data_IF_779672751157
#
_entry.id   IF_779672751157
#
_cell.length_a   1.000
_cell.length_b   1.000
_cell.length_c   1.000
_cell.angle_alpha   90.00
_cell.angle_beta   90.00
_cell.angle_gamma   90.00
#
_symmetry.space_group_name_H-M   'P 1'
#
loop_
_entity.id
_entity.type
_entity.pdbx_description
1 polymer ?
#
# COMPACT_ATOMS: atom_id res chain seq x y z
N UNK A 1 -19.00 -8.36 -5.42
CA UNK A 1 -17.74 -8.94 -6.18
C UNK A 1 -16.46 -8.00 -5.75
N UNK A 2 -15.47 -9.29 -6.17
CA UNK A 2 -14.21 -8.29 -5.78
C UNK A 2 -13.62 -7.95 -6.58
N UNK A 3 -13.15 -6.48 -6.28
CA UNK A 3 -12.40 -5.60 -7.47
C UNK A 3 -10.80 -5.33 -7.38
N UNK A 4 -10.62 -5.43 -5.79
CA UNK A 4 -9.29 -5.25 -6.16
C UNK A 4 -8.55 -6.25 -5.07
N UNK A 5 -7.41 -6.14 -5.33
CA UNK A 5 -6.35 -6.86 -3.84
C UNK A 5 -5.11 -6.10 -3.62
N UNK A 6 -4.80 -5.65 -2.22
CA UNK A 6 -3.11 -5.03 -1.90
C UNK A 6 -2.54 -6.36 -1.72
N UNK A 7 -1.75 -6.46 -2.03
CA UNK A 7 -0.81 -8.13 -1.56
C UNK A 7 -0.01 -7.26 -1.09
N UNK A 8 0.64 -7.94 0.49
CA UNK A 8 1.85 -7.57 1.00
C UNK A 8 2.12 -8.72 1.64
N UNK A 9 3.83 -8.54 1.99
CA UNK A 9 4.85 -9.59 2.67
C UNK A 9 4.79 -9.45 3.99
N UNK A 10 6.01 -10.00 4.68
CA UNK A 10 5.41 -10.49 6.68
C UNK A 10 5.86 -9.36 7.58
N UNK A 11 6.12 -8.35 6.75
CA UNK A 11 6.33 -7.02 7.59
C UNK A 11 4.98 -6.71 7.89
N UNK A 12 3.70 -6.72 7.04
CA UNK A 12 2.60 -6.22 7.20
C UNK A 12 1.78 -7.30 7.76
N UNK A 13 2.34 -8.44 8.31
CA UNK A 13 1.64 -9.94 8.62
C UNK A 13 1.20 -9.43 10.28
N UNK A 14 1.59 -9.02 10.63
CA UNK A 14 0.65 -8.63 11.95
C UNK A 14 0.21 -6.93 11.73
N UNK A 15 -0.47 -6.53 10.67
CA UNK A 15 -0.52 -5.32 10.62
C UNK A 15 -2.30 -5.35 11.14
N UNK A 16 -3.32 -5.09 12.03
CA UNK A 16 -4.45 -5.60 12.62
C UNK A 16 -5.04 -4.47 11.85
N UNK A 17 -6.50 -5.08 11.59
CA UNK A 17 -7.45 -4.85 10.74
C UNK A 17 -7.93 -2.54 11.61
N UNK A 18 -7.36 -2.56 13.06
CA UNK A 18 -7.47 -1.33 13.51
C UNK A 18 -6.41 -0.28 12.97
N UNK A 19 -5.27 -1.08 12.47
CA UNK A 19 -4.61 -0.04 12.04
C UNK A 19 -5.03 0.54 10.68
N UNK A 20 -5.31 -0.27 9.83
CA UNK A 20 -5.47 -0.27 8.04
C UNK A 20 -6.80 0.83 8.35
N UNK A 21 -7.47 0.89 9.80
CA UNK A 21 -9.08 1.29 9.62
C UNK A 21 -8.21 2.90 10.43
N UNK A 22 -7.03 2.85 11.20
CA UNK A 22 -6.79 4.34 11.78
C UNK A 22 -6.39 5.04 10.28
N UNK A 23 -5.15 4.43 9.32
CA UNK A 23 -4.68 4.93 8.22
C UNK A 23 -5.60 5.57 7.50
N UNK A 24 -6.42 4.79 7.16
CA UNK A 24 -8.09 5.20 6.87
C UNK A 24 -9.04 6.38 7.18
N UNK A 25 -8.81 6.09 8.30
CA UNK A 25 -9.68 7.73 9.00
C UNK A 25 -8.44 9.03 9.23
N UNK A 26 -7.49 8.43 9.52
CA UNK A 26 -6.62 9.72 9.19
C UNK A 26 -5.92 10.38 8.26
N UNK A 27 -4.60 10.12 7.73
CA UNK A 27 -4.29 10.79 6.57
C UNK A 27 -5.37 10.45 5.33
N UNK A 28 -5.82 9.32 5.12
CA UNK A 28 -6.35 9.39 4.09
C UNK A 28 -8.43 9.77 4.06
N UNK A 29 -8.69 10.65 5.19
CA UNK A 29 -9.58 11.18 5.63
C UNK A 29 -11.10 10.53 5.21
N UNK A 30 -11.00 8.89 5.46
CA UNK A 30 -12.15 8.23 4.91
C UNK A 30 -13.17 8.36 6.36
N UNK A 31 -14.67 7.93 5.95
CA UNK A 31 -15.25 7.97 6.82
C UNK A 31 -15.49 6.15 7.09
N UNK A 32 -15.82 5.34 7.69
CA UNK A 32 -15.55 4.02 8.17
C UNK A 32 -16.36 3.12 8.82
N UNK A 33 -17.41 2.51 9.48
CA UNK A 33 -17.30 1.43 9.78
C UNK A 33 -16.59 0.14 10.33
N UNK A 34 -16.42 -0.48 11.30
CA UNK A 34 -15.74 -1.68 11.70
C UNK A 34 -17.13 -2.71 12.08
N UNK A 35 -17.51 -3.78 11.73
CA UNK A 35 -17.90 -4.66 11.96
C UNK A 35 -17.63 -6.27 11.43
N UNK A 36 -18.20 -6.82 12.38
CA UNK A 36 -17.30 -8.41 12.56
C UNK A 36 -18.93 -9.11 11.81
N UNK A 37 -18.49 -10.08 10.58
CA UNK A 37 -19.09 -10.90 9.43
C UNK A 37 -18.89 -12.14 9.28
N UNK A 38 -19.55 -13.07 10.03
CA UNK A 38 -19.30 -14.56 9.16
C UNK A 38 -19.46 -14.53 7.67
N UNK A 39 -18.22 -15.24 7.16
CA UNK A 39 -18.07 -15.64 5.48
C UNK A 39 -17.47 -16.77 5.94
N UNK A 40 -18.52 -17.71 4.87
CA UNK A 40 -18.17 -19.13 4.61
C UNK A 40 -17.84 -19.80 6.31
N UNK A 41 -18.64 -19.66 6.80
CA UNK A 41 -18.47 -20.56 8.21
C UNK A 41 -17.01 -19.73 9.42
N UNK A 42 -16.53 -18.83 8.94
CA UNK A 42 -15.21 -18.47 9.50
C UNK A 42 -15.87 -16.61 9.70
N UNK A 43 -15.63 -16.14 10.86
CA UNK A 43 -15.37 -14.59 11.67
C UNK A 43 -14.33 -13.60 10.79
N UNK A 44 -14.68 -12.51 10.29
CA UNK A 44 -13.92 -11.70 9.20
C UNK A 44 -13.99 -10.33 10.21
N UNK A 45 -12.85 -9.69 10.44
CA UNK A 45 -13.38 -8.41 10.67
C UNK A 45 -13.28 -7.49 9.12
N UNK A 46 -14.11 -6.97 9.18
CA UNK A 46 -14.81 -6.04 7.96
C UNK A 46 -14.67 -4.42 8.06
N UNK A 47 -13.82 -3.37 6.92
CA UNK A 47 -14.18 -2.47 6.98
C UNK A 47 -14.80 -1.83 6.21
N UNK A 48 -15.62 -1.26 6.32
CA UNK A 48 -16.70 -0.53 5.27
C UNK A 48 -16.68 0.76 5.23
N UNK A 49 -15.94 1.68 4.12
CA UNK A 49 -15.71 2.44 3.71
C UNK A 49 -16.78 3.18 3.30
N UNK A 50 -17.26 4.15 3.59
CA UNK A 50 -18.49 5.17 3.23
C UNK A 50 -18.52 6.69 2.31
N UNK A 51 -17.38 7.19 2.98
CA UNK A 51 -16.10 8.43 1.60
C UNK A 51 -15.02 8.10 2.13
N UNK A 52 -14.37 8.92 1.10
CA UNK A 52 -14.63 9.40 0.28
C UNK A 52 -14.94 8.51 -1.14
N UNK A 53 -14.64 7.35 -0.93
CA UNK A 53 -15.10 5.99 -1.59
C UNK A 53 -16.01 4.91 -0.59
N UNK A 54 -17.01 4.23 -1.35
CA UNK A 54 -17.40 3.28 -0.86
C UNK A 54 -17.19 1.75 -1.35
N UNK A 55 -16.75 1.03 -0.31
CA UNK A 55 -15.91 -0.12 -0.33
C UNK A 55 -16.34 -0.83 0.88
N UNK A 56 -16.11 -1.99 0.72
CA UNK A 56 -15.95 -3.39 1.72
C UNK A 56 -14.72 -4.09 2.20
N UNK A 57 -13.91 -3.70 2.98
CA UNK A 57 -12.52 -4.45 2.73
C UNK A 57 -12.52 -5.36 3.86
N UNK A 58 -11.67 -6.62 3.51
CA UNK A 58 -11.61 -7.62 4.55
C UNK A 58 -9.87 -7.67 4.28
N UNK A 59 -10.01 -8.46 5.83
CA UNK A 59 -8.00 -8.89 5.87
C UNK A 59 -7.98 -10.40 5.32
N UNK A 60 -7.07 -10.86 4.91
CA UNK A 60 -7.01 -12.28 4.58
C UNK A 60 -5.40 -12.72 4.65
N UNK A 61 -5.13 -14.01 5.43
CA UNK A 61 -3.42 -13.98 5.78
C UNK A 61 -3.64 -15.93 5.28
N UNK A 62 -2.47 -15.95 5.28
CA UNK A 62 -2.39 -17.50 5.79
C UNK A 62 -1.93 -18.48 4.23
N UNK A 63 -1.51 -19.34 4.37
CA UNK A 63 -1.04 -20.21 2.97
C UNK A 63 -1.54 -20.09 1.73
N UNK A 64 -2.91 -19.84 1.70
CA UNK A 64 -3.98 -19.79 0.45
C UNK A 64 -3.54 -18.57 -0.46
N UNK A 65 -3.09 -17.49 0.47
CA UNK A 65 -3.04 -16.37 0.40
C UNK A 65 -1.82 -16.17 -0.59
N UNK A 66 -0.37 -16.94 0.03
CA UNK A 66 1.04 -17.10 -0.53
C UNK A 66 1.00 -18.22 -1.93
N UNK A 67 -0.06 -18.83 -2.11
CA UNK A 67 -0.30 -19.44 -2.69
C UNK A 67 -0.66 -18.71 -4.17
N UNK A 68 -1.67 -18.00 -3.84
CA UNK A 68 -2.40 -17.29 -5.19
C UNK A 68 -1.48 -15.82 -5.58
N UNK A 69 -0.55 -15.62 -4.66
CA UNK A 69 0.55 -14.78 -5.36
C UNK A 69 1.30 -15.37 -6.00
N UNK A 70 2.14 -16.57 -5.60
CA UNK A 70 2.60 -17.20 -6.45
C UNK A 70 2.17 -17.71 -7.95
N UNK A 71 0.73 -17.58 -8.21
CA UNK A 71 -0.20 -17.64 -9.07
C UNK A 71 -0.06 -16.45 -9.94
N UNK A 72 0.16 -15.37 -9.40
CA UNK A 72 0.41 -14.24 -9.52
C UNK A 72 1.10 -14.01 -10.57
N UNK A 73 2.95 -14.15 -9.88
CA UNK A 73 4.01 -14.41 -10.08
C UNK A 73 3.87 -14.89 -11.68
N UNK A 74 3.32 -16.40 -11.96
CA UNK A 74 3.53 -17.21 -12.60
C UNK A 74 2.54 -16.40 -14.24
N UNK A 75 1.95 -15.22 -13.94
CA UNK A 75 0.95 -14.56 -14.90
C UNK A 75 1.78 -13.50 -15.30
N UNK A 76 3.20 -13.12 -14.78
CA UNK A 76 3.20 -11.47 -15.04
C UNK A 76 4.04 -11.65 -16.65
N UNK A 77 3.65 -10.43 -17.25
CA UNK A 77 4.18 -10.56 -18.46
C UNK A 77 5.59 -10.47 -18.65
N UNK A 78 6.68 -11.26 -19.64
CA UNK A 78 7.81 -11.10 -19.38
C UNK A 78 8.51 -9.97 -19.12
N UNK A 79 8.00 -8.81 -19.76
CA UNK A 79 8.30 -7.40 -19.40
C UNK A 79 8.34 -6.44 -17.87
N UNK A 80 7.65 -7.64 -17.22
CA UNK A 80 7.59 -7.07 -15.88
C UNK A 80 8.91 -7.30 -14.81
N UNK A 81 9.43 -5.87 -14.34
CA UNK A 81 10.90 -6.10 -13.36
C UNK A 81 11.08 -7.41 -12.50
N UNK A 82 11.87 -7.74 -12.14
CA UNK A 82 12.01 -9.25 -11.54
C UNK A 82 11.97 -9.15 -10.14
N UNK A 83 12.07 -7.97 -9.77
CA UNK A 83 11.70 -7.16 -8.19
C UNK A 83 10.27 -7.45 -7.75
N UNK A 84 9.48 -6.72 -8.26
CA UNK A 84 8.23 -7.40 -8.42
C UNK A 84 8.12 -8.33 -8.51
N UNK A 85 7.89 -9.52 -9.63
CA UNK A 85 8.13 -10.76 -8.79
C UNK A 85 8.24 -11.52 -7.80
N UNK A 86 9.64 -11.13 -7.02
CA UNK A 86 10.28 -11.27 -5.76
C UNK A 86 9.28 -10.77 -4.66
N UNK A 87 8.78 -9.53 -5.00
CA UNK A 87 7.91 -9.29 -4.04
C UNK A 87 6.69 -9.67 -4.28
N UNK A 88 6.15 -9.95 -4.68
CA UNK A 88 4.84 -10.90 -4.68
C UNK A 88 5.03 -12.45 -4.28
N UNK A 89 6.00 -12.79 -4.11
CA UNK A 89 6.51 -14.29 -3.96
C UNK A 89 7.02 -14.24 -2.39
N UNK A 90 6.57 -12.93 -1.73
CA UNK A 90 6.96 -13.06 -0.80
C UNK A 90 5.46 -12.42 0.01
N UNK A 91 4.67 -12.11 -0.36
CA UNK A 91 3.16 -11.76 -0.27
C UNK A 91 2.45 -13.25 0.80
N UNK A 92 2.29 -12.78 2.01
CA UNK A 92 1.46 -13.75 3.39
C UNK A 92 0.13 -13.15 3.52
N UNK A 93 0.16 -12.00 2.92
CA UNK A 93 -1.44 -11.91 3.41
C UNK A 93 -1.99 -10.46 2.48
N UNK A 94 -3.32 -10.13 2.27
CA UNK A 94 -4.15 -9.26 1.46
C UNK A 94 -4.89 -8.39 1.81
N UNK A 95 -5.27 -7.17 1.37
CA UNK A 95 -6.40 -6.72 1.52
C UNK A 95 -7.65 -7.28 0.39
N UNK A 96 -8.28 -7.51 0.68
CA UNK A 96 -9.35 -7.57 0.05
C UNK A 96 -10.41 -6.48 -0.34
N UNK A 97 -10.72 -5.73 -1.61
CA UNK A 97 -11.33 -5.01 -1.85
C UNK A 97 -12.41 -5.16 -2.15
N UNK A 98 -14.06 -5.32 -2.38
CA UNK A 98 -15.07 -5.55 -2.95
C UNK A 98 -16.03 -4.54 -2.72
N UNK A 99 -17.11 -4.69 -3.51
CA UNK A 99 -18.00 -4.09 -3.89
C UNK A 99 -19.10 -3.60 -2.68
N UNK A 100 -19.42 -2.32 -2.25
CA UNK A 100 -20.18 -1.91 -1.05
C UNK A 100 -21.46 -2.50 -0.89
N UNK A 101 -21.98 -2.79 -1.91
CA UNK A 101 -23.47 -3.27 -1.74
C UNK A 101 -23.23 -4.00 -3.72
N UNK A 102 -24.48 -5.05 -3.67
CA UNK A 102 -24.91 -5.75 -4.55
C UNK A 102 -25.16 -4.68 -5.93
N UNK A 103 -26.10 -3.67 -6.22
CA UNK A 103 -26.46 -3.21 -6.61
C UNK A 103 -24.99 -1.34 -7.02
N UNK A 104 -24.45 -1.61 -6.33
CA UNK A 104 -22.59 -0.54 -6.67
C UNK A 104 -21.67 -1.37 -6.89
N UNK A 105 -21.08 -0.63 -8.10
CA UNK A 105 -19.64 -1.23 -8.29
C UNK A 105 -18.44 0.02 -8.11
N UNK A 106 -17.66 -0.82 -7.08
CA UNK A 106 -16.37 0.00 -7.04
C UNK A 106 -15.25 -0.46 -8.02
N UNK A 107 -14.98 0.85 -8.90
CA UNK A 107 -13.96 1.10 -9.61
C UNK A 107 -12.64 1.26 -9.41
N UNK A 108 -11.54 0.74 -8.81
CA UNK A 108 -10.05 0.67 -8.91
C UNK A 108 -9.14 1.52 -9.42
N UNK A 109 -9.59 1.50 -10.69
CA UNK A 109 -9.33 2.90 -11.49
C UNK A 109 -9.72 3.67 -11.40
N UNK A 110 -10.62 4.40 -10.73
CA UNK A 110 -11.12 5.59 -10.80
C UNK A 110 -10.19 6.21 -10.00
N UNK A 111 -9.90 7.51 -10.60
CA UNK A 111 -9.29 8.62 -9.69
C UNK A 111 -9.19 8.76 -8.42
N UNK A 112 -10.47 8.68 -8.16
CA UNK A 112 -10.91 8.51 -6.38
C UNK A 112 -10.55 7.60 -5.33
N UNK A 113 -10.97 6.53 -6.47
CA UNK A 113 -10.15 5.34 -6.04
C UNK A 113 -8.96 5.04 -5.65
N UNK A 114 -8.08 5.56 -6.94
CA UNK A 114 -6.70 5.60 -6.31
C UNK A 114 -6.50 6.17 -5.16
N UNK A 115 -6.89 7.73 -5.45
CA UNK A 115 -6.51 8.47 -4.02
C UNK A 115 -6.31 8.03 -2.67
N UNK A 116 -6.83 7.02 -2.83
CA UNK A 116 -7.15 5.86 -1.27
C UNK A 116 -6.21 4.71 -1.71
N UNK A 117 -6.56 4.28 -2.42
CA UNK A 117 -5.70 2.82 -2.00
C UNK A 117 -4.43 2.97 -2.75
N UNK A 118 -4.05 3.45 -3.29
CA UNK A 118 -2.53 3.70 -3.82
C UNK A 118 -1.51 4.33 -2.32
N UNK A 119 -2.13 5.42 -1.67
CA UNK A 119 -1.43 5.81 -0.57
C UNK A 119 -1.72 4.45 0.71
N UNK A 120 -2.54 4.26 1.00
CA UNK A 120 -2.87 3.39 2.01
C UNK A 120 -1.88 1.78 1.58
N UNK A 121 -1.90 1.47 -0.05
CA UNK A 121 -1.08 0.44 -0.35
C UNK A 121 0.64 1.20 -0.10
N UNK A 122 0.63 2.22 -0.18
CA UNK A 122 2.12 2.57 -0.37
C UNK A 122 2.73 2.65 1.56
N UNK A 123 1.57 3.19 2.26
CA UNK A 123 2.16 2.81 4.04
C UNK A 123 1.94 1.39 4.34
N UNK A 124 0.97 0.29 3.42
CA UNK A 124 1.56 -0.80 4.13
C UNK A 124 2.85 -2.12 3.59
N UNK A 125 3.28 -1.14 2.33
CA UNK A 125 4.12 -1.99 1.32
C UNK A 125 3.30 -2.81 0.51
N UNK A 126 2.55 -2.51 0.08
CA UNK A 126 1.41 -3.11 -0.86
C UNK A 126 1.50 -2.96 -2.53
N UNK A 127 1.34 -4.14 -2.68
CA UNK A 127 1.24 -3.87 -4.43
C UNK A 127 -0.65 -4.31 -4.65
N UNK A 128 -1.00 -3.45 -5.47
CA UNK A 128 -2.55 -3.38 -5.98
C UNK A 128 -2.74 -4.07 -7.30
N UNK A 129 -3.57 -4.94 -6.94
CA UNK A 129 -4.52 -5.64 -7.86
C UNK A 129 -5.52 -5.14 -8.30
N UNK A 130 -5.62 -4.50 -9.56
CA UNK A 130 -7.33 -4.09 -10.25
C UNK A 130 -7.49 -5.84 -10.72
N UNK A 131 -8.71 -6.33 -10.13
CA UNK A 131 -9.01 -8.17 -10.39
C UNK A 131 -9.69 -7.91 -11.92
N UNK A 132 -10.05 -6.66 -12.26
CA UNK A 132 -11.34 -6.47 -13.53
C UNK A 132 -10.19 -6.37 -14.53
N UNK A 133 -9.75 -4.91 -14.55
CA UNK A 133 -8.89 -4.79 -15.54
C UNK A 133 -7.21 -5.86 -15.88
N UNK A 134 -7.21 -6.79 -15.06
CA UNK A 134 -5.52 -7.70 -14.83
C UNK A 134 -4.27 -6.61 -14.60
N UNK A 135 -4.89 -5.33 -13.87
CA UNK A 135 -3.57 -4.82 -14.00
C UNK A 135 -2.56 -4.14 -12.19
N UNK A 136 -1.80 -4.34 -12.02
CA UNK A 136 -0.69 -4.41 -11.35
C UNK A 136 -0.56 -2.89 -10.96
N UNK A 137 -0.48 -2.41 -9.70
CA UNK A 137 -0.12 -0.55 -9.40
C UNK A 137 0.83 -1.23 -8.27
N UNK A 138 2.03 -0.97 -8.37
CA UNK A 138 3.64 -0.46 -7.27
C UNK A 138 4.12 0.02 -7.15
N UNK A 139 4.95 0.63 -5.90
CA UNK A 139 5.99 1.50 -5.63
C UNK A 139 7.64 0.77 -5.90
N UNK A 140 8.30 1.51 -6.56
CA UNK A 140 9.56 0.79 -6.69
C UNK A 140 10.03 1.26 -5.04
N UNK A 141 10.28 0.35 -4.45
CA UNK A 141 11.14 0.81 -2.90
C UNK A 141 12.17 1.72 -3.32
N UNK A 142 12.48 2.64 -2.57
CA UNK A 142 13.38 3.55 -3.03
C UNK A 142 15.16 2.80 -3.02
N UNK A 143 15.77 2.56 -4.08
CA UNK A 143 17.01 2.46 -3.95
C UNK A 143 17.99 2.70 -3.49
N UNK A 144 17.85 3.29 -2.63
CA UNK A 144 19.10 3.59 -2.12
C UNK A 144 18.89 4.40 -0.60
N UNK A 145 19.78 3.78 0.25
CA UNK A 145 19.64 4.29 1.91
C UNK A 145 19.73 6.10 1.50
N UNK A 146 18.36 6.40 2.20
CA UNK A 146 18.28 7.79 2.39
C UNK A 146 19.30 8.32 2.89
N UNK A 147 20.09 9.04 2.55
CA UNK A 147 21.13 9.75 3.63
C UNK A 147 20.19 10.50 4.67
N UNK A 148 20.56 10.58 5.74
CA UNK A 148 19.71 10.98 7.21
C UNK A 148 19.71 12.28 6.63
N UNK A 149 18.34 13.11 6.97
CA UNK A 149 18.26 14.27 6.52
C UNK A 149 19.34 15.24 7.42
N UNK A 150 20.11 14.81 8.40
CA UNK A 150 21.11 15.32 8.98
C UNK A 150 22.04 15.54 8.74
N UNK A 151 22.47 14.39 7.64
CA UNK A 151 23.59 14.91 6.80
C UNK A 151 23.47 15.78 5.26
N UNK A 152 22.35 15.75 4.95
CA UNK A 152 21.78 16.58 4.08
C UNK A 152 21.92 18.27 4.78
N UNK A 153 21.24 18.05 5.81
CA UNK A 153 21.37 19.47 6.93
C UNK A 153 22.58 19.91 7.20
N UNK A 154 23.64 18.87 7.19
CA UNK A 154 25.03 19.05 8.06
C UNK A 154 26.08 19.54 6.71
N UNK A 155 25.67 19.24 5.53
CA UNK A 155 26.39 19.59 4.44
C UNK A 155 25.79 21.17 3.79
N UNK A 156 24.52 21.29 4.26
CA UNK A 156 24.40 22.60 3.30
C UNK A 156 24.91 23.77 4.77
N UNK A 157 24.71 23.56 5.95
CA UNK A 157 25.18 24.91 7.40
C UNK A 157 26.61 24.34 6.94
N UNK A 158 27.62 23.57 6.26
CA UNK A 158 28.98 23.39 6.32
C UNK A 158 29.62 24.31 4.91
N UNK A 159 28.61 24.22 3.80
CA UNK A 159 28.42 24.93 2.83
C UNK A 159 27.93 26.47 2.77
N UNK A 160 27.14 26.96 3.98
CA UNK A 160 27.05 28.32 4.26
C UNK A 160 28.35 29.10 5.07
N UNK A 161 28.46 28.15 6.05
CA UNK A 161 29.51 28.79 7.03
C UNK A 161 30.72 28.52 5.97
N UNK A 162 30.93 28.27 5.03
CA UNK A 162 32.23 28.10 4.08
C UNK A 162 32.14 29.72 3.29
N UNK A 163 31.04 30.15 2.72
CA UNK A 163 30.68 31.20 2.21
C UNK A 163 30.82 32.10 3.40
N UNK A 164 30.42 32.50 4.29
CA UNK A 164 30.79 33.56 5.30
C UNK A 164 31.76 33.39 6.06
N UNK A 165 33.05 32.62 5.83
CA UNK A 165 34.19 33.14 6.29
C UNK A 165 34.93 34.54 5.44
N UNK A 166 35.46 35.35 6.14
CA UNK A 166 36.09 36.33 5.56
C UNK A 166 37.23 36.18 5.14
N UNK A 167 37.63 36.02 4.06
CA UNK A 167 39.10 36.33 3.55
C UNK A 167 39.85 36.94 4.15
N UNK A 168 40.68 36.34 4.71
CA UNK A 168 41.78 37.40 5.12
C UNK A 168 42.72 37.40 4.81
N UNK A 169 42.89 38.82 4.10
CA UNK A 169 43.71 38.98 3.14
C UNK A 169 45.05 38.92 3.96
N UNK A 170 45.92 38.18 2.78
CA UNK A 170 47.62 38.38 3.51
C UNK A 170 48.49 39.76 3.64
N UNK A 171 48.89 40.72 4.32
CA UNK A 171 49.86 41.50 4.27
C UNK A 171 51.12 41.10 4.63
#
# INVERSE_FOLDING_TARGET
MIRARLWYGPAGDRLPPERVAQYLRGPLACTLGLRECNLDGAWHSEIQLTAPIKARLFLERGPEVSGEAADLVSRLPASAPPALARRLARCTARLVVSDPAPDTHFAPGAPLSRSVLLPLAFAIDAIVEDTEAGRLSFYAPPTAPRTPLTARIGRILSEISGLMRPRRHPS
#
